data_IF_919022139815
#
_entry.id   IF_919022139815
#
_cell.length_a   1.000
_cell.length_b   1.000
_cell.length_c   1.000
_cell.angle_alpha   90.00
_cell.angle_beta   90.00
_cell.angle_gamma   90.00
#
_symmetry.space_group_name_H-M   'P 1'
#
loop_
_entity.id
_entity.type
_entity.pdbx_description
1 polymer ?
#
# COMPACT_ATOMS: atom_id res chain seq x y z
N UNK A 1 3.86 -7.55 -8.79
CA UNK A 1 3.05 -8.32 -8.10
C UNK A 1 2.03 -8.14 -7.42
N UNK A 2 1.10 -9.19 -7.04
CA UNK A 2 0.02 -9.00 -6.12
C UNK A 2 0.44 -9.01 -4.91
N UNK A 3 0.75 -7.67 -4.13
CA UNK A 3 1.26 -7.54 -2.54
C UNK A 3 -0.07 -8.31 -1.88
N UNK A 4 0.78 -9.58 -1.31
CA UNK A 4 -0.35 -10.63 -0.56
C UNK A 4 -0.78 -9.93 0.96
N UNK A 5 -2.32 -9.93 1.19
CA UNK A 5 -2.63 -9.23 2.23
C UNK A 5 -1.79 -10.16 3.25
N UNK A 6 -1.10 -11.38 3.27
CA UNK A 6 -0.32 -11.73 4.36
C UNK A 6 1.11 -10.85 4.54
N UNK A 7 1.30 -10.02 4.32
CA UNK A 7 2.31 -9.27 5.00
C UNK A 7 1.90 -8.28 5.86
N UNK A 8 0.11 -7.92 6.06
CA UNK A 8 -0.33 -7.24 6.91
C UNK A 8 -0.36 -7.71 8.18
N UNK A 9 -1.05 -8.98 8.22
CA UNK A 9 -1.41 -10.31 9.41
C UNK A 9 0.28 -10.32 10.03
N UNK A 10 1.47 -10.90 8.88
CA UNK A 10 2.96 -10.26 9.70
C UNK A 10 2.86 -9.23 10.97
N UNK A 11 3.04 -8.49 10.05
CA UNK A 11 3.00 -7.22 11.03
C UNK A 11 1.99 -7.23 12.00
N UNK A 12 0.31 -6.98 12.26
CA UNK A 12 -0.32 -7.44 13.11
C UNK A 12 0.40 -8.37 14.08
N UNK A 13 0.66 -9.14 13.65
CA UNK A 13 0.74 -10.59 14.75
C UNK A 13 2.45 -10.31 15.58
N UNK A 14 3.32 -9.28 14.87
CA UNK A 14 4.34 -9.28 15.19
C UNK A 14 4.21 -7.73 16.17
N UNK A 15 3.54 -7.05 16.23
CA UNK A 15 2.92 -5.91 17.04
C UNK A 15 2.05 -6.73 18.40
N UNK A 16 1.28 -7.33 17.88
CA UNK A 16 0.81 -8.39 19.41
C UNK A 16 1.82 -8.70 20.24
N UNK A 17 2.22 -9.64 19.69
CA UNK A 17 3.77 -10.57 20.01
C UNK A 17 4.79 -9.45 21.22
N UNK A 18 5.18 -8.19 20.82
CA UNK A 18 5.56 -7.17 20.93
C UNK A 18 4.93 -6.32 22.31
N UNK A 19 3.59 -6.32 22.36
CA UNK A 19 2.95 -5.74 23.34
C UNK A 19 2.65 -6.65 24.24
N UNK A 20 2.80 -8.12 24.23
CA UNK A 20 2.57 -9.32 25.07
C UNK A 20 3.53 -9.32 25.35
N UNK A 21 4.65 -9.24 24.94
CA UNK A 21 6.02 -9.27 25.84
C UNK A 21 6.34 -7.65 26.69
N UNK A 22 5.69 -6.60 26.23
CA UNK A 22 6.19 -5.45 27.14
C UNK A 22 4.94 -5.99 28.24
N UNK A 23 3.84 -6.30 28.21
CA UNK A 23 2.51 -6.71 29.47
C UNK A 23 3.58 -7.53 30.25
N UNK A 24 3.77 -9.01 29.91
CA UNK A 24 4.39 -9.60 30.87
C UNK A 24 5.77 -9.10 31.13
N UNK A 25 6.57 -8.35 31.01
CA UNK A 25 7.81 -7.32 31.76
C UNK A 25 7.21 -6.38 32.83
N UNK A 26 6.22 -5.56 32.28
CA UNK A 26 5.23 -4.76 33.06
C UNK A 26 4.50 -5.52 34.08
N UNK A 27 4.22 -6.81 34.23
CA UNK A 27 3.63 -7.23 35.06
C UNK A 27 4.14 -8.28 35.66
N UNK A 28 5.77 -8.66 35.61
CA UNK A 28 6.73 -9.28 36.61
C UNK A 28 7.33 -8.00 37.19
N UNK A 29 7.51 -6.89 37.12
CA UNK A 29 7.91 -5.70 37.36
C UNK A 29 7.08 -5.54 38.69
N UNK A 30 5.76 -5.63 38.31
CA UNK A 30 4.53 -5.14 39.43
C UNK A 30 4.79 -6.68 40.40
N UNK A 31 4.52 -7.51 40.30
CA UNK A 31 5.04 -8.42 41.13
C UNK A 31 5.92 -8.81 41.86
N UNK A 32 6.89 -8.38 41.45
CA UNK A 32 8.35 -8.53 42.38
C UNK A 32 8.04 -7.33 43.36
N UNK A 33 7.61 -6.32 42.86
CA UNK A 33 7.24 -5.09 44.02
C UNK A 33 6.43 -5.24 44.98
N UNK A 34 5.38 -5.80 44.62
CA UNK A 34 3.75 -6.46 45.30
C UNK A 34 4.91 -7.59 46.86
N UNK A 35 5.18 -8.72 46.18
CA UNK A 35 6.19 -9.53 47.08
C UNK A 35 7.31 -9.10 47.24
N UNK A 36 7.81 -7.77 47.80
CA UNK A 36 8.97 -7.17 48.44
C UNK A 36 10.25 -7.51 47.73
N UNK A 37 10.08 -8.41 46.32
CA UNK A 37 11.23 -9.04 45.57
C UNK A 37 12.35 -8.12 45.35
N UNK A 38 13.62 -7.96 45.26
CA UNK A 38 14.20 -7.04 44.33
C UNK A 38 14.80 -7.81 42.94
N UNK A 39 14.42 -6.92 42.25
CA UNK A 39 14.63 -6.83 40.73
C UNK A 39 15.88 -7.67 40.27
N UNK A 40 16.20 -8.66 40.03
CA UNK A 40 17.87 -8.78 39.71
C UNK A 40 17.80 -8.31 38.29
N UNK A 41 16.85 -9.31 37.48
CA UNK A 41 16.90 -9.62 35.76
C UNK A 41 15.87 -9.85 35.18
N UNK A 42 15.30 -9.87 34.07
CA UNK A 42 14.16 -10.06 33.34
C UNK A 42 14.53 -11.83 32.73
N UNK A 43 12.90 -12.23 32.95
CA UNK A 43 13.06 -13.75 33.11
C UNK A 43 13.10 -13.77 31.34
N UNK A 44 14.76 -14.71 30.82
CA UNK A 44 14.92 -15.29 29.48
C UNK A 44 13.86 -15.17 28.27
N UNK A 45 12.62 -16.07 28.98
CA UNK A 45 11.77 -16.24 28.14
C UNK A 45 11.12 -14.75 27.84
N UNK A 46 10.84 -14.11 28.52
CA UNK A 46 10.03 -12.34 28.23
C UNK A 46 11.70 -11.75 27.32
N UNK A 47 12.37 -11.99 27.52
CA UNK A 47 13.72 -11.49 26.51
C UNK A 47 13.36 -11.95 25.53
N UNK A 48 13.79 -13.40 24.96
CA UNK A 48 13.57 -13.88 23.93
C UNK A 48 12.01 -13.27 22.68
N UNK A 49 11.10 -13.50 23.73
CA UNK A 49 10.17 -12.68 23.14
C UNK A 49 10.05 -12.00 22.51
N UNK A 50 10.48 -11.17 23.08
CA UNK A 50 10.69 -9.08 23.17
C UNK A 50 11.73 -9.36 21.69
N UNK A 51 12.64 -9.80 21.79
CA UNK A 51 13.72 -9.70 20.53
C UNK A 51 13.24 -10.44 19.42
N UNK A 52 12.38 -11.68 19.45
CA UNK A 52 11.70 -12.40 18.07
C UNK A 52 10.70 -11.55 17.52
N UNK A 53 10.01 -11.02 18.56
CA UNK A 53 8.76 -10.25 17.93
C UNK A 53 9.18 -8.88 17.31
N UNK A 54 10.34 -8.21 17.93
CA UNK A 54 11.01 -7.15 17.50
C UNK A 54 10.95 -7.19 15.72
N UNK A 55 12.34 -8.11 15.47
CA UNK A 55 12.42 -8.70 14.42
C UNK A 55 11.30 -8.97 13.72
N UNK A 56 10.33 -9.88 14.18
CA UNK A 56 8.93 -9.81 13.17
C UNK A 56 8.45 -8.82 12.68
N UNK A 57 8.34 -7.47 13.62
CA UNK A 57 7.55 -6.50 13.49
C UNK A 57 8.51 -5.77 12.35
N UNK A 58 9.85 -5.85 12.53
CA UNK A 58 11.33 -5.16 11.37
C UNK A 58 10.86 -5.10 9.96
N UNK A 59 10.36 -7.11 9.99
CA UNK A 59 10.55 -7.71 9.05
C UNK A 59 8.94 -7.35 8.16
N UNK A 60 7.76 -7.57 8.65
CA UNK A 60 6.85 -7.07 8.40
C UNK A 60 6.34 -5.54 7.96
N UNK A 61 6.96 -4.32 8.67
CA UNK A 61 7.19 -3.18 7.87
C UNK A 61 7.65 -3.19 6.85
N UNK A 62 9.25 -3.79 6.53
CA UNK A 62 9.76 -3.80 5.58
C UNK A 62 8.94 -4.29 3.72
N UNK A 63 8.41 -5.38 4.81
CA UNK A 63 6.79 -5.86 3.57
C UNK A 63 5.75 -5.05 2.78
N UNK A 64 5.79 -4.07 3.60
CA UNK A 64 4.77 -2.57 3.57
C UNK A 64 5.58 -1.83 2.95
N UNK A 65 6.48 -0.87 3.38
CA UNK A 65 7.65 0.02 2.58
C UNK A 65 7.07 0.75 1.41
N UNK A 66 7.24 -0.74 0.21
CA UNK A 66 6.90 -0.61 -0.71
C UNK A 66 8.49 -1.06 -1.18
N UNK A 67 8.23 -1.67 -3.24
CA UNK A 67 8.86 -1.86 -3.95
C UNK A 67 9.89 -0.29 -4.23
N UNK A 68 10.97 -0.26 -4.50
CA UNK A 68 11.47 1.04 -4.51
C UNK A 68 11.19 0.93 -6.14
N UNK A 69 11.03 2.15 -6.80
CA UNK A 69 10.37 2.24 -8.35
C UNK A 69 11.82 2.97 -9.00
N UNK A 70 11.94 2.56 -10.16
CA UNK A 70 13.64 3.08 -10.84
C UNK A 70 13.20 4.35 -11.09
N UNK A 71 14.09 5.22 -11.01
CA UNK A 71 14.53 6.42 -10.82
C UNK A 71 14.95 7.19 -12.76
N UNK A 72 15.24 6.20 -13.68
CA UNK A 72 14.88 6.15 -15.45
C UNK A 72 13.76 6.10 -16.01
N UNK A 73 13.42 7.70 -16.02
CA UNK A 73 12.24 7.65 -16.95
C UNK A 73 12.17 7.29 -18.00
N UNK A 74 12.92 7.23 -18.46
CA UNK A 74 12.93 6.60 -20.63
C UNK A 74 12.29 5.03 -20.50
N UNK A 75 12.26 4.11 -18.74
CA UNK A 75 12.02 2.68 -18.55
C UNK A 75 10.49 2.46 -18.55
N UNK A 76 10.05 3.79 -18.01
CA UNK A 76 8.40 4.44 -17.91
C UNK A 76 7.99 4.84 -19.01
N UNK A 77 8.60 5.81 -19.92
CA UNK A 77 8.65 5.93 -21.38
C UNK A 77 8.55 5.16 -22.60
N UNK A 78 9.01 3.75 -22.63
CA UNK A 78 8.99 2.72 -22.96
C UNK A 78 7.99 1.99 -22.91
N UNK A 79 7.57 2.12 -22.13
CA UNK A 79 5.82 1.01 -21.64
C UNK A 79 4.84 1.86 -22.15
N UNK A 80 5.21 3.28 -22.88
CA UNK A 80 3.66 4.41 -23.00
C UNK A 80 3.65 4.48 -24.52
N UNK A 81 2.43 3.45 -25.09
CA UNK A 81 2.27 3.57 -26.41
C UNK A 81 2.17 5.09 -26.99
N UNK A 82 2.40 5.11 -28.18
CA UNK A 82 2.06 6.28 -29.04
C UNK A 82 1.03 7.11 -29.04
N UNK A 83 -0.18 6.34 -29.18
CA UNK A 83 -1.43 6.23 -29.22
C UNK A 83 -1.93 6.96 -27.55
N UNK A 84 -1.22 6.71 -26.68
CA UNK A 84 -1.94 7.20 -24.88
C UNK A 84 -1.19 8.92 -25.17
N UNK A 85 0.31 8.75 -26.07
CA UNK A 85 0.79 10.51 -25.85
C UNK A 85 0.11 11.23 -26.91
N UNK A 86 -0.61 10.45 -28.39
CA UNK A 86 -1.17 11.51 -29.06
C UNK A 86 -2.59 12.03 -28.71
N UNK A 87 -3.11 11.31 -27.59
CA UNK A 87 -3.69 11.68 -27.02
C UNK A 87 -3.96 12.70 -26.14
N UNK A 88 -4.25 14.10 -26.28
CA UNK A 88 -4.07 15.34 -25.80
C UNK A 88 -5.68 15.67 -25.42
N UNK A 89 -5.95 15.79 -23.94
CA UNK A 89 -7.34 15.80 -23.48
C UNK A 89 -7.88 17.57 -23.82
N UNK A 90 -6.49 18.02 -23.80
CA UNK A 90 -6.98 19.77 -23.97
C UNK A 90 -7.16 19.78 -25.14
N UNK A 91 -6.95 19.16 -26.44
CA UNK A 91 -7.12 19.15 -27.87
C UNK A 91 -8.17 18.15 -28.57
N UNK A 92 -8.97 17.71 -27.23
CA UNK A 92 -10.28 17.03 -28.05
C UNK A 92 -11.26 17.79 -28.67
N UNK A 93 -11.65 17.35 -30.17
CA UNK A 93 -12.72 17.77 -30.77
C UNK A 93 -13.75 16.74 -31.00
N UNK A 94 -14.89 17.00 -30.53
CA UNK A 94 -16.08 15.52 -30.75
C UNK A 94 -16.72 15.68 -31.71
N UNK A 95 -15.88 16.79 -33.23
CA UNK A 95 -16.63 16.27 -34.42
C UNK A 95 -16.13 15.15 -35.03
N UNK A 96 -16.12 14.09 -34.81
CA UNK A 96 -15.80 12.68 -35.39
C UNK A 96 -16.89 11.69 -35.69
N UNK A 97 -16.69 10.56 -36.27
CA UNK A 97 -17.82 9.68 -37.05
C UNK A 97 -18.16 9.24 -35.58
N UNK A 98 -17.64 9.09 -34.69
CA UNK A 98 -18.12 8.24 -33.92
C UNK A 98 -19.47 9.18 -33.55
N UNK A 99 -19.46 10.08 -33.49
CA UNK A 99 -20.91 11.19 -33.11
C UNK A 99 -21.82 9.88 -33.61
N UNK A 100 -21.74 9.65 -34.93
CA UNK A 100 -22.88 9.03 -35.45
C UNK A 100 -23.30 7.64 -35.36
N UNK A 101 -22.65 7.22 -33.92
CA UNK A 101 -22.79 5.73 -33.66
C UNK A 101 -23.83 6.15 -32.35
N UNK A 102 -23.74 7.37 -31.45
CA UNK A 102 -24.61 7.29 -30.53
C UNK A 102 -25.96 7.16 -31.00
N UNK A 103 -26.35 6.49 -29.82
CA UNK A 103 -28.01 6.46 -30.20
C UNK A 103 -28.83 7.78 -29.66
N UNK A 104 -28.11 9.00 -29.70
CA UNK A 104 -28.72 10.26 -28.99
C UNK A 104 -28.25 11.11 -29.99
N UNK A 105 -27.84 10.59 -31.80
CA UNK A 105 -27.85 10.66 -32.48
C UNK A 105 -28.53 11.89 -33.49
N UNK A 106 -28.77 12.90 -33.31
CA UNK A 106 -29.42 13.47 -34.57
C UNK A 106 -29.50 14.12 -35.91
N UNK A 107 -29.01 13.25 -36.71
CA UNK A 107 -28.29 13.82 -38.07
C UNK A 107 -28.62 15.22 -38.80
N UNK A 108 -27.79 16.26 -38.97
CA UNK A 108 -28.35 17.30 -39.25
C UNK A 108 -28.76 17.16 -40.62
N UNK A 109 -30.58 17.79 -40.68
CA UNK A 109 -30.87 17.99 -41.80
C UNK A 109 -30.03 18.93 -42.80
N UNK A 110 -30.47 18.23 -44.05
CA UNK A 110 -29.44 18.63 -45.23
C UNK A 110 -29.87 20.01 -45.60
N UNK A 111 -29.44 21.43 -45.20
CA UNK A 111 -29.69 22.46 -46.13
C UNK A 111 -29.53 22.59 -47.13
N UNK A 112 -30.52 22.21 -47.90
CA UNK A 112 -31.08 22.64 -49.35
C UNK A 112 -29.66 23.60 -49.66
N UNK A 113 -29.12 23.47 -50.60
CA UNK A 113 -28.20 24.82 -51.42
C UNK A 113 -29.14 26.19 -51.54
N UNK A 114 -28.71 27.15 -51.22
CA UNK A 114 -29.43 28.25 -50.88
C UNK A 114 -28.36 28.86 -51.82
N UNK A 115 -29.11 28.84 -53.17
CA UNK A 115 -28.63 29.52 -54.67
C UNK A 115 -28.77 31.04 -54.26
#
# INVERSE_FOLDING_TARGET
MARSSGHKFCLIFGVIALLHAAYSAAQHRAYLRITEQEFTSLPLDILIQGIVSLFMTMYGIMQIAGEFKEIRATVELESKSWETVRNLPSFYTFNHRGKALSPDYIPPHRREAAS
#
